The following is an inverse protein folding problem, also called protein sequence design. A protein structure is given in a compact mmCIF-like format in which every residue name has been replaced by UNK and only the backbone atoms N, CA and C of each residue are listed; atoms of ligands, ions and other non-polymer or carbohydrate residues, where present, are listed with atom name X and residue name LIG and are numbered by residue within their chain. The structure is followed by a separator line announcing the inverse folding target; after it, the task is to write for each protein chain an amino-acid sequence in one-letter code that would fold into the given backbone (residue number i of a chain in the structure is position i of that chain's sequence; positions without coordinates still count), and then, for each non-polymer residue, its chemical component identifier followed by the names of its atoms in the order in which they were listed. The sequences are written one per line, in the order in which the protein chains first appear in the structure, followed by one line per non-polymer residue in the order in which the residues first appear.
data_IF_028693880186
#
_entry.id   IF_028693880186
#
_cell.length_a   1.000
_cell.length_b   1.000
_cell.length_c   1.000
_cell.angle_alpha   90.00
_cell.angle_beta   90.00
_cell.angle_gamma   90.00
#
_symmetry.space_group_name_H-M   'P 1'
#
loop_
_entity.id
_entity.type
_entity.pdbx_description
1 polymer ?
#
# COMPACT_ATOMS: atom_id res chain seq x y z
N UNK A 1 -21.54 -3.54 -54.57
CA UNK A 1 -20.74 -2.63 -53.16
C UNK A 1 -20.16 -3.98 -52.04
N UNK A 2 -18.92 -3.68 -52.21
CA UNK A 2 -18.01 -4.51 -50.91
C UNK A 2 -17.81 -3.22 -49.77
N UNK A 3 -17.99 -3.42 -48.30
CA UNK A 3 -17.99 -2.17 -47.46
C UNK A 3 -16.12 -3.10 -47.12
N UNK A 4 -15.53 -2.46 -47.25
CA UNK A 4 -14.33 -2.35 -46.21
C UNK A 4 -14.72 -1.79 -45.39
N UNK A 5 -14.60 -2.35 -44.13
CA UNK A 5 -14.81 -2.26 -43.04
C UNK A 5 -13.24 -1.81 -42.88
N UNK A 6 -13.28 -0.59 -42.57
CA UNK A 6 -11.76 -0.12 -41.54
C UNK A 6 -11.24 -0.91 -40.50
N UNK A 7 -10.55 -1.96 -40.13
CA UNK A 7 -9.38 -2.16 -38.97
C UNK A 7 -9.16 -0.90 -38.78
N UNK A 8 -9.60 -0.55 -37.06
CA UNK A 8 -9.18 0.50 -36.44
C UNK A 8 -7.38 -0.14 -35.99
N UNK A 9 -6.83 0.79 -36.43
CA UNK A 9 -5.59 1.05 -35.65
C UNK A 9 -5.46 0.40 -34.34
N UNK A 10 -4.91 -0.30 -34.02
CA UNK A 10 -4.60 -0.99 -32.16
C UNK A 10 -4.56 0.40 -31.92
N UNK A 11 -3.76 1.06 -32.01
CA UNK A 11 -3.06 2.34 -31.02
C UNK A 11 -4.50 3.63 -30.68
N UNK A 12 -4.73 3.50 -31.93
CA UNK A 12 -6.53 4.28 -31.38
C UNK A 12 -7.67 3.26 -30.66
N UNK A 13 -7.61 2.45 -30.86
CA UNK A 13 -8.97 1.41 -29.83
C UNK A 13 -7.87 1.54 -28.73
N UNK A 14 -6.63 1.45 -28.42
CA UNK A 14 -5.75 1.50 -26.99
C UNK A 14 -6.29 2.92 -26.37
N UNK A 15 -6.46 3.91 -27.15
CA UNK A 15 -6.30 5.43 -26.86
C UNK A 15 -7.82 5.34 -26.62
N UNK A 16 -8.48 5.21 -27.25
CA UNK A 16 -10.12 4.88 -26.79
C UNK A 16 -10.60 4.13 -25.54
N UNK A 17 -9.78 3.10 -24.90
CA UNK A 17 -10.11 2.50 -23.95
C UNK A 17 -9.73 2.90 -23.02
N UNK A 18 -8.53 3.64 -23.43
CA UNK A 18 -7.74 4.10 -21.87
C UNK A 18 -8.76 5.80 -21.63
N UNK A 19 -9.27 6.12 -22.64
CA UNK A 19 -10.10 7.14 -22.45
C UNK A 19 -11.57 6.72 -21.67
N UNK A 20 -12.15 5.89 -22.52
CA UNK A 20 -13.15 5.48 -21.23
C UNK A 20 -13.06 4.69 -19.84
N UNK A 21 -11.27 4.06 -19.98
CA UNK A 21 -11.12 3.40 -18.47
C UNK A 21 -10.92 4.94 -17.77
N UNK A 22 -10.77 5.83 -17.95
CA UNK A 22 -10.70 7.25 -16.83
C UNK A 22 -12.43 7.75 -16.60
N UNK A 23 -13.07 7.69 -17.72
CA UNK A 23 -14.04 8.67 -17.23
C UNK A 23 -14.90 7.33 -16.27
N UNK A 24 -15.00 6.33 -16.54
CA UNK A 24 -15.73 5.29 -15.69
C UNK A 24 -15.14 5.45 -14.16
N UNK A 25 -13.87 5.57 -14.43
CA UNK A 25 -13.16 5.77 -13.05
C UNK A 25 -13.82 7.30 -12.41
N UNK A 26 -13.62 8.19 -12.87
CA UNK A 26 -14.27 9.41 -12.61
C UNK A 26 -15.93 9.44 -11.92
N UNK A 27 -16.37 9.04 -13.00
CA UNK A 27 -17.81 8.49 -12.45
C UNK A 27 -18.27 7.49 -11.29
N UNK A 28 -17.76 6.63 -11.14
CA UNK A 28 -17.36 5.36 -10.27
C UNK A 28 -16.72 6.67 -8.75
N UNK A 29 -15.81 7.14 -8.63
CA UNK A 29 -15.41 8.27 -8.05
C UNK A 29 -16.83 8.77 -7.27
N UNK A 30 -17.46 9.64 -7.92
CA UNK A 30 -18.48 10.49 -8.00
C UNK A 30 -20.06 10.10 -7.58
N UNK A 31 -19.94 8.49 -7.76
CA UNK A 31 -21.05 7.76 -7.24
C UNK A 31 -20.57 7.34 -5.71
N UNK A 32 -19.67 7.11 -5.75
CA UNK A 32 -18.92 6.33 -4.44
C UNK A 32 -18.76 7.29 -3.07
N UNK A 33 -18.37 8.22 -3.50
CA UNK A 33 -17.68 9.27 -2.58
C UNK A 33 -18.51 10.90 -2.50
N UNK A 34 -19.41 11.18 -3.58
CA UNK A 34 -19.97 11.89 -4.17
C UNK A 34 -19.14 13.34 -5.09
N UNK A 35 -20.34 13.98 -5.36
CA UNK A 35 -19.43 15.28 -6.43
C UNK A 35 -18.51 16.21 -5.74
N UNK A 36 -18.06 16.24 -4.53
CA UNK A 36 -16.90 16.55 -3.77
C UNK A 36 -15.68 16.22 -3.69
N UNK A 37 -16.14 15.16 -3.66
CA UNK A 37 -14.74 14.51 -3.15
C UNK A 37 -13.97 14.42 -3.55
N UNK A 38 -12.75 14.82 -2.92
CA UNK A 38 -10.88 15.00 -3.93
C UNK A 38 -11.09 13.60 -4.08
N UNK A 39 -10.16 14.25 -5.65
CA UNK A 39 -9.70 12.87 -6.58
C UNK A 39 -9.07 11.82 -5.72
N UNK A 40 -9.50 10.71 -5.74
CA UNK A 40 -8.91 9.42 -5.10
C UNK A 40 -7.46 9.06 -5.54
N UNK A 41 -7.37 9.43 -6.96
CA UNK A 41 -6.02 8.80 -7.83
C UNK A 41 -5.18 9.91 -7.10
N UNK A 42 -5.70 11.38 -7.24
CA UNK A 42 -4.51 12.31 -6.39
C UNK A 42 -3.95 12.16 -5.26
N UNK A 43 -5.27 11.40 -4.20
CA UNK A 43 -5.01 11.17 -2.94
C UNK A 43 -3.81 9.93 -2.46
N UNK A 44 -4.40 8.84 -3.56
CA UNK A 44 -3.29 7.29 -3.40
C UNK A 44 -1.75 8.11 -3.97
N UNK A 45 -1.73 8.54 -4.77
CA UNK A 45 -0.26 9.04 -5.67
C UNK A 45 0.27 9.65 -4.16
N UNK A 46 -0.42 10.48 -3.22
CA UNK A 46 0.33 11.66 -2.10
C UNK A 46 0.48 10.96 -1.13
N UNK A 47 -0.15 9.65 -0.74
CA UNK A 47 -0.76 9.72 0.74
C UNK A 47 -0.76 8.05 0.71
N UNK A 48 -0.78 7.02 -0.19
CA UNK A 48 -0.96 5.90 0.10
C UNK A 48 -2.56 5.34 -0.01
N UNK A 49 -2.73 4.20 0.76
CA UNK A 49 -4.22 4.00 0.84
C UNK A 49 -4.98 4.74 2.30
N UNK A 50 -3.93 5.75 3.24
CA UNK A 50 -4.18 6.26 4.21
C UNK A 50 -3.01 6.89 4.74
N UNK A 51 -3.32 8.55 4.83
CA UNK A 51 -2.69 9.46 5.16
C UNK A 51 -1.96 9.52 6.83
N UNK A 52 -0.31 9.37 6.76
CA UNK A 52 -0.11 9.17 8.13
C UNK A 52 -0.52 10.63 8.67
N UNK A 53 -0.94 10.37 9.61
CA UNK A 53 -1.01 12.10 10.58
C UNK A 53 0.37 11.96 11.61
N UNK A 54 0.10 13.42 12.09
CA UNK A 54 1.84 14.06 12.75
C UNK A 54 1.58 12.84 14.47
N UNK A 55 0.43 13.12 14.64
CA UNK A 55 -0.41 12.09 15.76
C UNK A 55 0.19 10.53 15.72
N UNK A 56 -0.04 10.56 14.67
CA UNK A 56 0.06 8.47 14.24
C UNK A 56 1.71 8.84 14.40
N UNK A 57 2.20 9.15 13.89
CA UNK A 57 3.59 8.93 13.43
C UNK A 57 4.58 9.14 14.85
N UNK A 58 4.12 10.35 15.45
CA UNK A 58 4.93 10.62 16.64
C UNK A 58 4.51 9.00 18.19
N UNK A 59 3.42 8.52 17.76
CA UNK A 59 3.02 7.75 18.61
C UNK A 59 3.69 6.37 18.16
N UNK A 60 4.12 6.05 16.50
CA UNK A 60 5.28 4.78 16.72
C UNK A 60 6.41 5.44 16.52
N UNK A 61 6.94 6.48 16.81
CA UNK A 61 8.39 6.86 17.48
C UNK A 61 8.26 6.95 18.82
N UNK A 62 7.34 7.14 19.59
CA UNK A 62 6.95 6.47 21.06
C UNK A 62 7.31 5.33 21.23
N UNK A 63 7.30 4.35 20.53
CA UNK A 63 7.67 2.75 21.05
C UNK A 63 8.77 2.90 21.42
N UNK A 64 10.18 3.95 21.01
CA UNK A 64 11.46 3.43 20.67
C UNK A 64 11.91 2.15 20.23
N UNK A 65 10.93 1.54 19.67
CA UNK A 65 11.47 0.28 19.01
C UNK A 65 11.33 0.87 17.30
N UNK A 66 12.47 0.20 16.45
CA UNK A 66 12.96 -0.51 15.06
C UNK A 66 11.39 -1.22 14.55
N UNK A 67 11.12 -0.30 13.39
CA UNK A 67 9.76 -0.57 12.64
C UNK A 67 10.43 -1.77 11.26
N UNK A 68 9.54 -2.73 11.18
CA UNK A 68 9.63 -3.38 9.96
C UNK A 68 7.76 -3.34 9.69
N UNK A 69 7.98 -3.01 8.42
CA UNK A 69 6.75 -2.10 7.66
C UNK A 69 6.90 -3.51 6.09
N UNK A 70 5.06 -4.30 6.71
CA UNK A 70 5.26 -5.13 5.21
C UNK A 70 3.95 -4.96 4.65
N UNK A 71 4.02 -5.00 3.40
CA UNK A 71 3.15 -4.38 2.07
C UNK A 71 2.93 -3.22 2.09
N UNK A 72 4.30 -2.34 2.22
CA UNK A 72 4.31 -0.78 2.53
C UNK A 72 4.31 -0.05 0.92
N UNK A 73 3.89 -0.77 0.18
CA UNK A 73 3.68 -0.33 -1.30
C UNK A 73 4.89 0.17 -1.99
N UNK A 74 4.43 1.21 -2.13
CA UNK A 74 5.50 2.78 -2.83
C UNK A 74 6.35 3.70 -1.32
N UNK A 75 5.78 3.18 -0.31
CA UNK A 75 6.59 3.91 0.68
C UNK A 75 6.28 4.91 1.43
N UNK A 76 5.17 5.14 1.50
CA UNK A 76 4.41 6.53 2.19
C UNK A 76 5.01 6.83 3.56
N UNK A 77 4.70 5.47 3.98
CA UNK A 77 5.03 5.69 5.73
C UNK A 77 5.72 5.50 5.82
N UNK A 78 6.59 4.18 5.05
CA UNK A 78 8.70 4.41 5.48
C UNK A 78 8.60 5.74 5.40
N UNK A 79 8.96 6.81 4.49
CA UNK A 79 9.18 7.78 4.10
C UNK A 79 8.61 8.55 5.46
N UNK A 80 7.39 9.12 6.16
CA UNK A 80 6.74 9.73 6.88
C UNK A 80 7.76 8.72 8.20
N UNK A 81 7.63 8.15 8.59
CA UNK A 81 8.73 8.16 9.74
C UNK A 81 9.95 7.59 9.23
N UNK A 82 10.88 7.60 8.81
CA UNK A 82 12.39 7.91 8.86
C UNK A 82 12.40 9.19 8.35
N UNK A 83 11.68 10.02 8.00
CA UNK A 83 12.13 11.81 8.40
C UNK A 83 11.89 12.00 9.72
N UNK A 84 10.61 11.61 10.59
CA UNK A 84 10.48 11.23 12.08
C UNK A 84 11.65 10.54 13.02
N UNK A 85 12.90 10.35 12.03
CA UNK A 85 14.18 9.28 12.80
C UNK A 85 13.88 7.81 13.12
N UNK A 86 12.40 7.59 13.06
CA UNK A 86 12.42 6.22 13.04
C UNK A 86 13.65 5.13 12.18
N UNK A 87 13.88 4.04 12.72
CA UNK A 87 14.38 3.27 11.87
C UNK A 87 13.16 2.16 11.44
N UNK A 88 13.58 2.20 9.87
CA UNK A 88 12.12 1.71 9.26
C UNK A 88 12.96 0.68 8.57
N UNK A 89 12.77 -0.54 7.95
CA UNK A 89 13.02 -1.44 6.44
C UNK A 89 11.52 -1.86 6.24
N UNK A 90 11.27 -1.57 5.09
CA UNK A 90 9.81 -1.69 4.19
C UNK A 90 9.89 -3.10 3.26
N UNK A 91 8.89 -3.76 3.16
CA UNK A 91 9.02 -4.49 2.19
C UNK A 91 7.62 -4.64 1.37
N UNK A 92 7.41 -5.01 -0.05
CA UNK A 92 6.69 -5.40 -0.67
C UNK A 92 6.36 -6.11 -1.51
N UNK A 93 5.82 -7.14 -2.50
CA UNK A 93 5.87 -8.30 -2.92
C UNK A 93 5.51 -7.64 -4.20
N UNK A 94 5.31 -6.09 -4.64
CA UNK A 94 4.25 -5.38 -5.71
C UNK A 94 3.13 -5.80 -6.32
N UNK A 95 2.79 -6.89 -5.96
CA UNK A 95 2.10 -7.55 -6.74
C UNK A 95 0.60 -7.15 -7.12
N UNK A 96 0.25 -6.21 -6.06
CA UNK A 96 -0.70 -4.87 -5.85
C UNK A 96 -0.20 -3.86 -6.81
N UNK A 97 0.86 -3.33 -6.63
CA UNK A 97 1.24 -1.90 -6.74
C UNK A 97 1.30 -1.76 -8.80
N UNK A 98 0.38 -1.33 -9.25
CA UNK A 98 0.05 -0.94 -11.10
C UNK A 98 1.28 -0.45 -11.44
N UNK A 99 1.88 -1.27 -12.39
CA UNK A 99 3.17 -1.02 -13.47
C UNK A 99 4.44 -1.67 -12.63
N UNK A 100 4.33 -2.66 -11.25
CA UNK A 100 5.42 -3.05 -11.06
C UNK A 100 5.96 -4.65 -11.54
N UNK A 101 5.56 -4.63 -12.76
CA UNK A 101 5.58 -5.96 -13.73
C UNK A 101 7.45 -6.07 -14.39
N UNK A 102 7.99 -5.13 -13.80
CA UNK A 102 9.45 -5.04 -13.97
C UNK A 102 10.45 -5.09 -12.49
N UNK A 103 10.95 -5.91 -12.20
CA UNK A 103 12.04 -6.07 -11.27
C UNK A 103 13.04 -4.97 -11.22
N UNK A 104 13.63 -4.10 -9.58
CA UNK A 104 13.79 -3.15 -9.70
C UNK A 104 14.98 -3.13 -9.88
N UNK A 105 15.26 -2.39 -11.21
CA UNK A 105 16.74 -2.24 -11.79
C UNK A 105 17.40 -1.95 -10.27
N UNK A 106 18.37 -2.19 -10.05
CA UNK A 106 19.56 -2.51 -9.58
C UNK A 106 20.58 -1.25 -10.56
N UNK A 107 20.51 -0.40 -10.27
CA UNK A 107 21.77 1.16 -10.30
C UNK A 107 22.56 0.76 -11.63
N UNK A 108 22.41 1.12 -12.88
CA UNK A 108 23.45 1.72 -13.00
C UNK A 108 24.22 0.83 -14.58
N UNK A 109 24.14 1.42 -15.96
CA UNK A 109 24.73 2.11 -16.67
C UNK A 109 23.78 2.12 -18.11
N UNK A 110 23.95 3.54 -18.76
CA UNK A 110 23.44 4.04 -20.04
C UNK A 110 23.97 3.01 -21.00
N UNK A 111 22.82 2.38 -21.74
CA UNK A 111 23.23 1.84 -22.99
C UNK A 111 21.75 1.93 -23.44
N UNK A 112 22.15 2.49 -24.62
CA UNK A 112 21.26 3.09 -25.82
C UNK A 112 20.31 2.17 -26.69
N UNK A 113 19.32 2.65 -27.45
CA UNK A 113 18.79 1.94 -28.25
C UNK A 113 17.59 0.32 -28.29
N UNK A 114 16.27 0.94 -27.61
CA UNK A 114 15.35 0.43 -28.34
C UNK A 114 14.15 1.13 -28.06
N UNK A 115 13.39 1.67 -29.14
CA UNK A 115 11.90 2.00 -28.70
C UNK A 115 10.63 1.06 -28.74
N UNK A 116 10.94 1.05 -27.62
CA UNK A 116 9.58 -0.11 -26.81
C UNK A 116 8.20 0.77 -26.95
N UNK A 117 7.25 0.15 -26.46
CA UNK A 117 5.55 1.21 -26.56
C UNK A 117 5.72 1.54 -25.16
N UNK A 118 5.47 3.21 -25.37
CA UNK A 118 4.43 3.76 -24.33
C UNK A 118 5.24 3.81 -22.88
N UNK A 119 5.86 4.21 -22.34
CA UNK A 119 6.42 4.79 -20.97
C UNK A 119 5.51 3.91 -19.88
N UNK A 120 5.81 2.89 -19.23
CA UNK A 120 5.39 2.13 -18.35
C UNK A 120 5.08 3.15 -17.06
N UNK A 121 3.76 3.82 -16.68
CA UNK A 121 3.72 4.22 -15.37
C UNK A 121 4.09 3.15 -14.13
N UNK A 122 5.55 2.90 -14.08
CA UNK A 122 5.84 2.07 -12.73
C UNK A 122 5.83 2.83 -12.45
N UNK A 123 4.94 2.98 -11.25
CA UNK A 123 5.02 3.73 -9.94
C UNK A 123 6.37 4.47 -8.89
N UNK A 124 7.19 5.32 -9.45
CA UNK A 124 7.95 6.13 -8.53
C UNK A 124 7.39 5.36 -7.44
N UNK A 125 9.31 4.61 -6.66
CA UNK A 125 8.97 4.18 -5.36
C UNK A 125 9.38 6.31 -4.74
N UNK A 126 8.48 5.96 -3.87
CA UNK A 126 8.47 7.29 -2.62
C UNK A 126 9.65 7.09 -1.28
N UNK A 127 9.49 6.10 -1.52
CA UNK A 127 10.54 5.56 -0.14
C UNK A 127 11.62 4.76 -0.31
N UNK A 128 12.09 4.11 0.81
CA UNK A 128 13.26 2.93 0.51
C UNK A 128 12.31 1.77 0.76
N UNK A 129 11.91 1.62 -0.51
CA UNK A 129 11.24 -0.20 -0.07
C UNK A 129 12.05 -1.14 -0.59
N UNK A 130 12.09 -2.69 -0.34
CA UNK A 130 12.58 -3.62 -0.72
C UNK A 130 11.58 -4.50 -0.97
N UNK A 131 12.01 -5.53 -1.84
CA UNK A 131 10.96 -6.41 -2.53
C UNK A 131 11.07 -7.86 -1.50
N UNK A 132 10.08 -8.43 -1.21
CA UNK A 132 9.93 -9.15 0.05
C UNK A 132 8.54 -9.72 0.46
N UNK A 133 9.02 -10.70 0.86
CA UNK A 133 6.87 -11.29 1.14
C UNK A 133 7.24 -11.89 3.16
N UNK A 134 6.09 -12.46 3.46
CA UNK A 134 6.10 -12.03 5.00
C UNK A 134 7.10 -13.07 5.30
N UNK A 135 7.14 -14.34 4.47
CA UNK A 135 7.86 -15.44 5.09
C UNK A 135 9.13 -15.46 5.32
N UNK A 136 9.82 -15.00 4.19
CA UNK A 136 11.38 -14.41 4.06
C UNK A 136 11.80 -13.38 4.86
N UNK A 137 10.54 -12.28 4.69
CA UNK A 137 11.58 -10.93 5.35
C UNK A 137 11.38 -10.89 7.02
N UNK A 138 10.32 -11.28 7.63
CA UNK A 138 10.23 -11.20 9.09
C UNK A 138 11.13 -11.56 9.94
N UNK A 139 11.05 -13.41 9.47
CA UNK A 139 12.25 -14.07 10.54
C UNK A 139 13.72 -13.31 10.71
N UNK A 140 14.09 -12.67 9.15
CA UNK A 140 15.28 -11.80 9.48
C UNK A 140 14.93 -10.55 10.45
N UNK A 141 14.39 -9.92 10.67
CA UNK A 141 14.13 -8.64 11.28
C UNK A 141 13.28 -8.70 12.72
N UNK A 142 14.08 -9.56 13.31
CA UNK A 142 13.65 -9.47 14.91
C UNK A 142 13.89 -8.95 16.09
N UNK A 143 13.16 -7.96 16.96
CA UNK A 143 12.87 -7.06 17.58
C UNK A 143 12.31 -5.94 17.29
N UNK A 144 12.27 -5.70 16.22
CA UNK A 144 11.14 -4.92 15.63
C UNK A 144 9.74 -4.85 15.66
N UNK A 145 9.02 -4.23 16.11
CA UNK A 145 7.85 -3.45 16.05
C UNK A 145 6.87 -4.06 14.48
N UNK A 146 6.14 -4.62 13.72
CA UNK A 146 5.57 -5.14 13.07
C UNK A 146 4.66 -3.93 12.96
N UNK A 147 4.54 -3.49 11.16
CA UNK A 147 3.96 -2.45 10.92
C UNK A 147 3.24 -2.51 9.75
N UNK A 148 2.37 -2.67 9.68
CA UNK A 148 1.31 -3.21 8.83
C UNK A 148 -0.02 -1.80 8.70
N UNK A 149 -0.18 -1.56 7.14
CA UNK A 149 -0.74 -0.18 6.18
C UNK A 149 -1.48 -0.72 5.29
N UNK A 150 -2.95 -0.63 5.59
CA UNK A 150 -4.07 -0.67 4.71
C UNK A 150 -3.89 -2.53 3.87
N UNK A 151 -3.69 -3.12 4.50
CA UNK A 151 -3.59 -4.71 3.99
C UNK A 151 -4.95 -4.59 3.13
N UNK A 152 -4.21 -5.26 2.01
CA UNK A 152 -5.53 -6.17 0.67
C UNK A 152 -6.41 -7.02 2.03
N UNK A 153 -7.56 -7.74 1.52
CA UNK A 153 -8.17 -8.88 1.87
C UNK A 153 -7.79 -10.09 1.72
N UNK A 154 -6.30 -10.02 1.36
CA UNK A 154 -5.31 -11.37 1.18
C UNK A 154 -4.95 -12.19 2.32
N UNK A 155 -3.98 -12.96 2.65
CA UNK A 155 -3.63 -13.69 3.14
C UNK A 155 -2.25 -12.83 3.73
N UNK A 156 -1.81 -11.75 3.47
CA UNK A 156 -0.13 -10.94 3.59
C UNK A 156 -0.25 -10.45 4.95
N UNK A 157 -1.51 -9.98 5.59
CA UNK A 157 -1.37 -9.90 6.75
C UNK A 157 -1.33 -10.89 7.25
N UNK A 158 -2.12 -11.82 7.63
CA UNK A 158 -1.81 -13.38 8.42
C UNK A 158 -0.96 -13.95 8.19
N UNK A 159 -0.24 -14.31 7.40
CA UNK A 159 1.47 -14.60 6.98
C UNK A 159 2.20 -14.06 7.86
N UNK A 160 2.31 -12.22 7.92
CA UNK A 160 2.89 -11.35 8.82
C UNK A 160 2.64 -11.87 10.37
N UNK A 161 1.08 -11.70 10.41
CA UNK A 161 1.15 -12.72 11.94
C UNK A 161 2.37 -13.91 12.21
N UNK A 162 1.81 -14.81 11.34
CA UNK A 162 2.65 -15.98 11.32
C UNK A 162 3.46 -16.51 11.24
N UNK A 163 4.82 -15.24 10.48
CA UNK A 163 6.31 -15.07 10.76
C UNK A 163 6.87 -14.20 11.63
N UNK A 164 5.94 -13.47 12.03
CA UNK A 164 6.67 -12.36 13.09
C UNK A 164 6.63 -13.18 14.56
N UNK A 165 7.82 -12.61 14.99
CA UNK A 165 8.44 -13.46 16.86
C UNK A 165 8.30 -12.27 17.36
N UNK A 166 8.07 -10.98 17.14
CA UNK A 166 7.70 -9.60 18.03
C UNK A 166 6.35 -9.75 18.94
N UNK A 167 6.36 -8.94 19.42
CA UNK A 167 5.09 -8.71 20.45
C UNK A 167 4.19 -7.70 20.17
N UNK A 168 4.77 -6.43 19.07
CA UNK A 168 4.32 -5.25 19.10
C UNK A 168 3.94 -5.18 17.85
N UNK A 169 2.51 -4.71 17.69
CA UNK A 169 1.98 -4.60 16.07
C UNK A 169 1.24 -3.10 16.15
N UNK A 170 1.37 -2.65 14.61
CA UNK A 170 1.00 -1.67 14.60
C UNK A 170 -0.29 -1.87 13.52
N UNK A 171 -1.16 -1.68 13.70
CA UNK A 171 -2.06 -1.88 12.39
C UNK A 171 -2.75 -0.39 11.77
N UNK A 172 -2.51 -0.57 11.07
CA UNK A 172 -3.60 0.98 10.02
C UNK A 172 -4.67 0.66 9.09
N UNK A 173 -5.88 0.73 9.15
CA UNK A 173 -6.90 0.13 8.60
C UNK A 173 -8.40 0.50 9.21
N UNK A 174 -9.26 -0.17 8.42
CA UNK A 174 -10.75 -0.72 8.93
C UNK A 174 -10.74 -1.44 9.67
N UNK A 175 -11.41 -1.95 10.47
CA UNK A 175 -11.81 -2.92 11.64
C UNK A 175 -12.24 -4.53 11.07
N UNK A 176 -12.57 -5.41 11.75
CA UNK A 176 -13.33 -6.74 10.99
C UNK A 176 -14.23 -6.35 10.65
N UNK A 177 -14.27 -6.88 9.50
CA UNK A 177 -15.57 -6.72 8.64
C UNK A 177 -15.48 -5.57 7.67
N UNK A 178 -14.65 -4.79 7.62
CA UNK A 178 -14.20 -3.56 6.44
C UNK A 178 -13.64 -4.14 5.49
N UNK A 179 -12.65 -3.34 4.66
CA UNK A 179 -11.76 -3.37 3.68
C UNK A 179 -10.60 -4.17 3.77
N UNK A 180 -10.32 -4.62 4.66
CA UNK A 180 -8.41 -4.77 5.04
C UNK A 180 -8.44 -6.45 5.78
N UNK A 181 -7.66 -6.33 5.73
CA UNK A 181 -6.80 -8.05 5.80
C UNK A 181 -8.13 -9.23 5.92
N UNK A 182 -7.90 -10.23 6.59
CA UNK A 182 -8.93 -11.44 6.47
C UNK A 182 -9.87 -11.76 7.58
N UNK A 183 -10.61 -11.86 7.54
CA UNK A 183 -11.45 -12.70 8.94
C UNK A 183 -10.72 -12.90 9.70
N UNK A 184 -9.68 -14.34 9.39
CA UNK A 184 -8.94 -15.04 10.54
C UNK A 184 -7.33 -14.00 11.03
N UNK A 185 -7.34 -13.39 9.90
CA UNK A 185 -6.19 -12.06 10.73
C UNK A 185 -6.90 -11.52 11.93
N UNK A 186 -8.34 -10.94 12.14
CA UNK A 186 -8.80 -10.14 13.16
C UNK A 186 -8.89 -11.11 14.32
N UNK A 187 -9.71 -12.61 13.90
CA UNK A 187 -9.83 -13.60 15.46
C UNK A 187 -8.20 -13.95 15.63
N UNK A 188 -6.93 -13.89 14.72
CA UNK A 188 -6.01 -14.24 15.78
C UNK A 188 -5.68 -12.88 16.30
N UNK A 189 -5.93 -11.58 16.14
CA UNK A 189 -5.56 -10.35 17.17
C UNK A 189 -7.03 -10.39 18.15
N UNK A 190 -8.12 -10.70 17.90
CA UNK A 190 -8.83 -11.32 19.23
C UNK A 190 -8.21 -12.53 20.45
N UNK A 191 -7.96 -13.24 20.05
CA UNK A 191 -7.02 -14.07 21.20
C UNK A 191 -5.66 -13.77 21.43
N UNK A 192 -4.59 -13.13 20.65
CA UNK A 192 -3.55 -13.48 21.02
C UNK A 192 -2.52 -11.88 20.97
N UNK A 193 -3.63 -10.96 21.18
CA UNK A 193 -3.53 -9.58 20.87
C UNK A 193 -4.52 -8.51 21.60
N UNK A 194 -4.14 -7.48 23.00
CA UNK A 194 -4.36 -6.54 23.48
C UNK A 194 -4.01 -5.23 22.57
N UNK A 195 -5.31 -4.66 22.28
CA UNK A 195 -5.11 -3.03 22.25
C UNK A 195 -4.79 -2.33 23.30
N UNK A 196 -3.01 -1.66 22.86
CA UNK A 196 -2.81 -0.90 23.82
C UNK A 196 -3.17 0.75 23.57
N UNK A 197 -3.50 0.98 22.20
CA UNK A 197 -3.87 2.40 21.75
C UNK A 197 -4.75 2.21 20.59
N UNK A 198 -5.50 3.58 20.24
CA UNK A 198 -6.41 3.35 19.00
C UNK A 198 -6.29 5.22 18.68
N UNK A 199 -6.02 5.04 17.58
CA UNK A 199 -5.56 6.70 17.04
C UNK A 199 -6.18 6.85 15.77
N UNK A 200 -6.57 8.29 15.78
CA UNK A 200 -7.28 8.57 14.35
C UNK A 200 -6.49 9.11 13.36
N UNK A 201 -6.68 8.52 11.89
CA UNK A 201 -5.43 8.97 10.89
C UNK A 201 -6.49 9.66 9.95
N UNK A 202 -5.86 10.25 8.86
CA UNK A 202 -6.93 10.81 7.61
C UNK A 202 -7.02 9.87 6.47
N UNK A 203 -8.20 9.48 6.43
CA UNK A 203 -8.09 8.38 5.22
C UNK A 203 -8.83 9.22 4.13
N UNK A 204 -9.75 8.56 2.84
CA UNK A 204 -9.50 8.87 1.62
C UNK A 204 -11.12 9.43 2.44
N UNK A 205 -12.09 10.45 1.70
CA UNK A 205 -12.98 11.06 1.89
C UNK A 205 -14.05 9.47 2.37
N UNK A 206 -14.79 9.90 3.46
CA UNK A 206 -15.10 8.55 4.13
C UNK A 206 -14.75 7.93 4.71
N UNK A 207 -13.87 7.64 4.71
CA UNK A 207 -12.76 5.99 5.04
C UNK A 207 -13.05 6.34 6.74
N UNK A 208 -12.83 4.71 7.32
CA UNK A 208 -13.03 4.27 8.50
C UNK A 208 -12.07 4.05 9.40
N UNK A 209 -10.57 3.78 8.63
CA UNK A 209 -9.68 3.52 9.09
C UNK A 209 -8.77 4.23 9.92
N UNK A 210 -8.08 3.39 11.08
CA UNK A 210 -7.73 3.90 12.32
C UNK A 210 -6.27 3.45 12.48
N UNK A 211 -5.70 4.09 13.24
CA UNK A 211 -4.22 3.22 13.49
C UNK A 211 -4.67 2.30 14.83
N UNK A 212 -4.59 1.17 15.19
CA UNK A 212 -4.38 0.41 16.60
C UNK A 212 -2.81 0.19 16.70
N UNK A 213 -1.88 0.06 18.43
CA UNK A 213 -1.11 -0.11 18.45
C UNK A 213 -1.42 -1.11 19.34
N UNK A 214 -0.71 -2.61 19.28
CA UNK A 214 -1.34 -3.89 20.00
C UNK A 214 0.04 -4.21 20.23
N UNK A 215 -0.46 -5.55 21.76
CA UNK A 215 0.57 -6.03 22.11
C UNK A 215 0.21 -7.32 22.70
N UNK A 216 1.25 -8.64 22.06
CA UNK A 216 0.92 -9.77 21.98
C UNK A 216 0.66 -10.69 23.35
N UNK A 217 -0.29 -11.20 23.69
CA UNK A 217 -0.60 -11.60 25.12
C UNK A 217 0.42 -12.66 25.77
#
# INVERSE_FOLDING_TARGET
MKGRDRVMARSVFEGRLDAMRKEVEKESERILYGPTAPSRRAYLSSYGCTKPTTDAVSAIAALGQPIVEMGAGVGHWEKALRTAGVDVVAYDDWSAVPGADDEPVAKGRATEHSPGPCENESAALVGKVLHGTPDVTLPHNPGRALLLVYPGPDAMAEDSLTHYSGSTLVYVGENAGGANATPRFFQELQRAWKVVKVMEVEPFSGGCERMWILKRT
#
